data_IF_117870349490
#
_entry.id   IF_117870349490
#
_cell.length_a   1.000
_cell.length_b   1.000
_cell.length_c   1.000
_cell.angle_alpha   90.00
_cell.angle_beta   90.00
_cell.angle_gamma   90.00
#
_symmetry.space_group_name_H-M   'P 1'
#
loop_
_entity.id
_entity.type
_entity.pdbx_description
1 polymer ?
#
# COMPACT_ATOMS: atom_id res chain seq x y z
N UNK A 1 7.97 12.70 -0.92
CA UNK A 1 6.95 13.19 -1.25
C UNK A 1 6.22 11.39 -1.86
N UNK A 2 4.75 11.87 -1.63
CA UNK A 2 4.03 10.58 -1.80
C UNK A 2 4.00 10.04 -3.56
N UNK A 3 3.89 8.83 -3.15
CA UNK A 3 3.82 7.75 -4.73
C UNK A 3 2.59 7.22 -5.04
N UNK A 4 2.46 7.27 -6.41
CA UNK A 4 0.88 6.21 -6.11
C UNK A 4 1.21 5.19 -6.46
N UNK A 5 -0.10 4.23 -6.39
CA UNK A 5 0.38 2.84 -7.04
C UNK A 5 -1.22 2.28 -6.96
N UNK A 6 -1.14 1.12 -7.23
CA UNK A 6 -2.37 0.62 -7.76
C UNK A 6 -2.24 -0.33 -6.49
N UNK A 7 -3.79 -1.01 -6.15
CA UNK A 7 -3.59 -2.04 -5.24
C UNK A 7 -3.90 -3.26 -6.26
N UNK A 8 -3.12 -4.46 -5.75
CA UNK A 8 -3.16 -5.55 -6.49
C UNK A 8 -4.19 -6.66 -6.27
N UNK A 9 -3.66 -6.59 -4.68
CA UNK A 9 -4.47 -7.64 -4.13
C UNK A 9 -4.49 -7.10 -2.46
N UNK A 10 -5.52 -7.34 -1.75
CA UNK A 10 -5.41 -7.09 -0.74
C UNK A 10 -6.32 -8.20 0.43
N UNK A 11 -5.97 -8.78 1.22
CA UNK A 11 -6.49 -9.90 2.30
C UNK A 11 -6.68 -9.35 3.52
N UNK A 12 -7.80 -9.13 3.94
CA UNK A 12 -7.78 -8.30 5.05
C UNK A 12 -7.81 -9.27 6.46
N UNK A 13 -7.96 -10.78 6.21
CA UNK A 13 -8.33 -11.78 6.93
C UNK A 13 -6.82 -11.96 7.29
N UNK A 14 -5.89 -12.01 6.13
CA UNK A 14 -4.47 -12.25 6.77
C UNK A 14 -3.84 -11.50 6.96
N UNK A 15 -4.37 -9.96 6.65
CA UNK A 15 -3.65 -8.84 7.30
C UNK A 15 -2.70 -8.20 6.19
N UNK A 16 -2.87 -8.14 5.13
CA UNK A 16 -1.59 -7.78 3.99
C UNK A 16 -2.15 -7.66 2.66
N UNK A 17 -1.13 -7.01 1.59
CA UNK A 17 -1.55 -7.09 -0.05
C UNK A 17 -0.60 -6.08 0.25
N UNK A 18 -0.40 -6.26 -1.59
CA UNK A 18 0.42 -5.66 -2.54
C UNK A 18 -0.09 -4.62 -2.87
N UNK A 19 1.00 -3.38 -3.26
CA UNK A 19 0.74 -2.14 -4.00
C UNK A 19 1.21 -2.20 -5.33
N UNK A 20 0.93 -2.09 -6.43
CA UNK A 20 2.14 -1.96 -7.76
C UNK A 20 1.77 -0.46 -7.84
N UNK A 21 3.65 -0.01 -8.06
CA UNK A 21 3.87 1.47 -7.96
C UNK A 21 3.41 1.62 -9.66
N UNK A 22 2.75 2.83 -10.08
CA UNK A 22 2.31 3.40 -11.01
C UNK A 22 3.61 3.44 -11.86
N UNK A 23 5.18 3.92 -11.34
CA UNK A 23 6.13 4.02 -12.09
C UNK A 23 6.58 2.57 -12.78
N UNK A 24 6.04 1.63 -12.81
CA UNK A 24 6.48 0.59 -12.71
C UNK A 24 7.47 -0.65 -12.25
N UNK A 25 7.68 -0.34 -10.76
CA UNK A 25 8.58 -0.87 -9.93
C UNK A 25 7.90 -2.07 -8.92
N UNK A 26 8.76 -2.67 -8.71
CA UNK A 26 8.60 -3.92 -8.06
C UNK A 26 7.51 -3.75 -6.87
N UNK A 27 6.59 -5.25 -7.00
CA UNK A 27 5.81 -4.64 -5.89
C UNK A 27 5.77 -4.84 -4.48
N UNK A 28 4.77 -3.57 -3.61
CA UNK A 28 5.30 -2.65 -2.63
C UNK A 28 4.30 -4.17 -1.70
N UNK A 29 4.93 -4.09 -0.49
CA UNK A 29 4.06 -5.04 0.53
C UNK A 29 3.36 -4.11 1.31
N UNK A 30 2.25 -4.35 1.95
CA UNK A 30 1.32 -3.11 2.83
C UNK A 30 0.48 -3.97 3.47
N UNK A 31 0.81 -3.66 4.84
CA UNK A 31 0.54 -4.50 5.92
C UNK A 31 -1.20 -3.44 6.38
N UNK A 32 -1.66 -4.30 7.49
CA UNK A 32 -2.82 -4.14 7.65
C UNK A 32 -3.08 -2.60 8.54
N UNK A 33 -1.98 -2.83 9.76
CA UNK A 33 -1.43 -2.11 10.14
C UNK A 33 -1.51 -0.60 9.99
N UNK A 34 -0.53 -0.95 8.73
CA UNK A 34 -0.50 0.49 7.87
C UNK A 34 -1.96 1.09 7.56
N UNK A 35 -3.03 -0.05 7.04
CA UNK A 35 -3.90 0.80 6.54
C UNK A 35 -4.80 1.44 7.84
N UNK A 36 -5.13 0.84 9.17
CA UNK A 36 -5.56 1.35 10.47
C UNK A 36 -4.46 2.37 10.45
N UNK A 37 -3.68 2.66 10.83
CA UNK A 37 -3.01 3.76 11.29
C UNK A 37 -2.93 5.23 9.99
N UNK A 38 -3.19 4.52 8.72
CA UNK A 38 -3.96 6.00 7.56
C UNK A 38 -5.51 5.87 7.38
N UNK A 39 -6.35 5.60 8.90
CA UNK A 39 -7.66 5.64 9.04
C UNK A 39 -8.57 4.85 7.75
N UNK A 40 -8.10 4.15 7.63
CA UNK A 40 -8.55 3.15 6.14
C UNK A 40 -9.34 2.08 7.39
N UNK A 41 -9.96 1.11 6.76
CA UNK A 41 -10.60 -0.02 6.95
C UNK A 41 -9.73 -1.35 6.21
N UNK A 42 -10.10 -0.75 4.93
CA UNK A 42 -9.38 -2.34 4.09
C UNK A 42 -9.35 -1.58 2.89
N UNK A 43 -8.53 -1.64 1.81
CA UNK A 43 -7.67 -1.54 0.53
C UNK A 43 -8.67 -2.58 -0.51
N UNK A 44 -8.70 -2.41 -1.72
CA UNK A 44 -9.51 -2.99 -2.56
C UNK A 44 -8.66 -3.42 -3.82
N UNK A 45 -8.92 -4.15 -4.36
CA UNK A 45 -8.31 -4.62 -5.96
C UNK A 45 -8.43 -3.62 -6.65
N UNK A 46 -7.51 -3.08 -7.16
CA UNK A 46 -7.75 -1.87 -8.55
C UNK A 46 -8.03 -0.90 -8.24
N UNK A 47 -7.80 -0.46 -6.83
CA UNK A 47 -7.91 1.22 -5.92
C UNK A 47 -6.41 1.92 -6.41
N UNK A 48 -6.67 3.20 -6.51
CA UNK A 48 -5.57 3.81 -6.93
C UNK A 48 -4.94 4.69 -5.22
N UNK A 49 -3.84 4.68 -4.38
CA UNK A 49 -3.76 4.99 -3.58
C UNK A 49 -2.24 5.73 -3.68
N UNK A 50 -2.17 6.87 -2.72
CA UNK A 50 -0.93 7.31 -2.83
C UNK A 50 -0.10 6.83 -1.08
N UNK A 51 1.09 6.75 -1.34
CA UNK A 51 1.83 6.12 0.00
C UNK A 51 3.07 6.62 -0.02
N UNK A 52 3.98 6.21 1.14
CA UNK A 52 5.05 6.17 1.27
C UNK A 52 5.88 5.31 1.65
N UNK A 53 6.79 5.21 1.19
CA UNK A 53 7.70 4.45 1.54
C UNK A 53 8.89 4.47 2.57
N UNK A 54 8.83 2.86 3.37
CA UNK A 54 9.36 3.02 5.29
C UNK A 54 10.25 1.56 4.69
N UNK A 55 11.64 1.68 4.73
CA UNK A 55 12.83 0.69 5.16
C UNK A 55 12.02 -0.06 5.71
N UNK A 56 12.48 -2.02 5.58
CA UNK A 56 12.46 -2.45 6.32
C UNK A 56 13.16 -3.19 7.34
N UNK A 57 13.69 -2.86 8.77
CA UNK A 57 14.80 -2.98 9.14
C UNK A 57 15.13 -4.70 8.73
N UNK A 58 13.93 -5.40 8.46
CA UNK A 58 14.48 -7.17 8.48
C UNK A 58 14.99 -7.42 7.46
N UNK A 59 14.91 -6.88 6.37
CA UNK A 59 15.42 -6.90 5.01
C UNK A 59 14.54 -7.00 3.74
N UNK A 60 13.10 -7.23 4.58
CA UNK A 60 12.23 -7.49 3.54
C UNK A 60 12.29 -6.70 2.34
N UNK A 61 12.50 -5.58 2.09
CA UNK A 61 12.89 -4.79 1.22
C UNK A 61 11.07 -3.72 1.43
N UNK A 62 11.36 -2.40 1.06
CA UNK A 62 10.57 -1.17 1.28
C UNK A 62 8.73 -1.80 1.27
N UNK A 63 8.35 -1.04 2.69
CA UNK A 63 6.82 -1.19 2.82
C UNK A 63 6.18 0.07 2.23
N UNK A 64 4.57 -0.46 2.26
CA UNK A 64 4.05 1.22 1.99
C UNK A 64 3.29 1.49 3.24
N UNK A 65 3.69 2.93 3.86
CA UNK A 65 3.02 3.46 4.81
C UNK A 65 2.28 4.69 4.84
N UNK A 66 1.12 5.28 5.40
CA UNK A 66 0.82 6.45 5.37
C UNK A 66 0.01 6.64 4.04
N UNK A 67 -0.93 5.81 3.94
CA UNK A 67 -2.35 5.63 2.67
C UNK A 67 -3.02 6.09 2.53
N UNK A 68 -3.12 6.63 1.49
CA UNK A 68 -4.33 8.04 1.27
C UNK A 68 -4.93 7.72 0.08
N UNK A 69 -6.30 7.39 0.08
CA UNK A 69 -7.08 6.80 -1.32
C UNK A 69 -7.04 8.06 -2.27
N UNK A 70 -6.70 7.51 -3.43
CA UNK A 70 -6.76 8.58 -4.56
C UNK A 70 -8.27 8.14 -5.13
N UNK A 71 -9.12 9.45 -5.20
CA UNK A 71 -10.72 9.61 -5.98
C UNK A 71 -10.14 9.70 -7.38
N UNK A 72 -9.38 9.19 -8.25
CA UNK A 72 -9.60 9.53 -9.37
C UNK A 72 -10.07 9.50 -10.22
N UNK A 73 -11.35 10.02 -10.34
CA UNK A 73 -12.70 10.40 -11.08
C UNK A 73 -12.38 10.67 -12.57
#
# INVERSE_FOLDING_TARGET
MPQKGIVKFFNSEKGYGFIRPEDGGNDLFVHISAVSQSGLVSLEQGQVVGYELEPDKKGKGPKAVNLVLINDS
#
